data_IF_901047207852
#
_entry.id   IF_901047207852
#
_cell.length_a   1.000
_cell.length_b   1.000
_cell.length_c   1.000
_cell.angle_alpha   90.00
_cell.angle_beta   90.00
_cell.angle_gamma   90.00
#
_symmetry.space_group_name_H-M   'P 1'
#
loop_
_entity.id
_entity.type
_entity.pdbx_description
1 polymer ?
#
# COMPACT_ATOMS: atom_id res chain seq x y z
N UNK A 1 9.70 3.53 -9.26
CA UNK A 1 9.50 2.70 -9.86
C UNK A 1 7.91 2.60 -10.33
N UNK A 2 7.67 2.22 -11.61
CA UNK A 2 6.85 2.44 -12.24
C UNK A 2 5.27 1.82 -11.86
N UNK A 3 4.41 2.17 -11.31
CA UNK A 3 3.08 1.47 -10.84
C UNK A 3 2.83 -0.10 -12.05
N UNK A 4 3.03 0.43 -13.25
CA UNK A 4 2.54 -0.20 -14.29
C UNK A 4 3.57 -1.56 -13.71
N UNK A 5 5.13 -1.67 -13.44
CA UNK A 5 6.10 -2.79 -14.03
C UNK A 5 5.79 -3.43 -12.29
N UNK A 6 4.79 -2.80 -10.99
CA UNK A 6 4.63 -3.04 -10.15
C UNK A 6 3.68 -4.51 -9.81
N UNK A 7 2.74 -3.75 -10.87
CA UNK A 7 1.30 -4.56 -11.03
C UNK A 7 1.76 -5.91 -11.30
N UNK A 8 2.28 -6.01 -12.73
CA UNK A 8 2.61 -6.43 -13.67
C UNK A 8 3.79 -7.89 -13.00
N UNK A 9 4.49 -7.25 -12.22
CA UNK A 9 5.24 -8.33 -10.90
C UNK A 9 4.10 -9.13 -10.26
N UNK A 10 3.13 -8.38 -9.41
CA UNK A 10 1.90 -8.89 -8.65
C UNK A 10 1.24 -9.79 -9.53
N UNK A 11 0.47 -9.39 -10.72
CA UNK A 11 0.16 -10.38 -11.55
C UNK A 11 0.90 -11.22 -11.41
N UNK A 12 1.82 -11.59 -12.11
CA UNK A 12 2.40 -12.91 -12.28
C UNK A 12 2.96 -13.77 -10.92
N UNK A 13 2.62 -12.69 -9.93
CA UNK A 13 3.02 -13.64 -8.48
C UNK A 13 1.31 -14.41 -8.11
N UNK A 14 0.16 -14.14 -8.88
CA UNK A 14 -1.16 -14.27 -8.56
C UNK A 14 -1.33 -13.22 -7.54
N UNK A 15 -0.84 -12.20 -7.08
CA UNK A 15 -1.26 -11.43 -5.54
C UNK A 15 -1.62 -10.34 -6.15
N UNK A 16 -2.02 -9.54 -6.76
CA UNK A 16 -2.56 -8.72 -7.59
C UNK A 16 -3.61 -8.41 -6.40
N UNK A 17 -4.73 -9.39 -6.29
CA UNK A 17 -6.08 -9.35 -6.14
C UNK A 17 -6.19 -9.97 -5.03
N UNK A 18 -4.94 -10.00 -4.27
CA UNK A 18 -5.06 -10.42 -3.04
C UNK A 18 -5.54 -9.64 -1.72
N UNK A 19 -5.66 -9.58 -0.82
CA UNK A 19 -5.51 -8.56 0.71
C UNK A 19 -4.45 -8.16 0.65
N UNK A 20 -4.10 -7.06 1.15
CA UNK A 20 -2.84 -6.22 1.73
C UNK A 20 -2.96 -7.33 3.25
N UNK A 21 -1.44 -8.23 3.09
CA UNK A 21 -1.22 -8.62 4.47
C UNK A 21 -0.60 -8.09 5.49
N UNK A 22 0.21 -6.98 5.37
CA UNK A 22 0.98 -6.06 5.93
C UNK A 22 1.32 -4.54 6.17
N UNK A 23 0.89 -3.98 6.59
CA UNK A 23 1.03 -2.26 6.87
C UNK A 23 1.15 -1.63 8.53
N UNK A 24 1.74 -0.63 8.29
CA UNK A 24 1.97 -0.08 9.47
C UNK A 24 1.25 1.36 9.64
N UNK A 25 0.60 1.94 10.65
CA UNK A 25 0.37 3.23 10.84
C UNK A 25 1.85 4.41 11.25
N UNK A 26 1.59 5.21 10.42
CA UNK A 26 2.46 6.60 10.47
C UNK A 26 1.96 7.36 11.56
N UNK A 27 2.66 7.91 12.83
CA UNK A 27 2.57 8.16 14.09
C UNK A 27 3.30 9.42 14.00
N UNK A 28 3.32 10.59 14.38
CA UNK A 28 4.67 11.67 14.94
C UNK A 28 4.23 11.27 16.25
N UNK A 29 5.21 12.14 16.49
CA UNK A 29 5.68 12.26 18.35
C UNK A 29 4.66 13.12 19.18
N UNK A 30 3.73 13.67 18.60
CA UNK A 30 2.26 13.85 18.92
C UNK A 30 1.29 13.16 19.27
N UNK A 31 1.52 12.03 18.59
CA UNK A 31 0.16 10.62 18.67
C UNK A 31 -0.66 11.17 17.35
N UNK A 32 -0.22 12.15 16.73
CA UNK A 32 -1.01 12.15 15.09
C UNK A 32 -0.95 11.49 13.78
N UNK A 33 -1.69 10.70 13.53
CA UNK A 33 -1.68 10.18 12.29
C UNK A 33 -0.71 10.96 11.05
N UNK A 34 -0.41 10.32 10.62
CA UNK A 34 0.76 10.81 9.17
C UNK A 34 0.48 10.39 8.06
N UNK A 35 -0.03 8.89 8.29
CA UNK A 35 -0.54 7.99 7.16
C UNK A 35 -0.33 6.27 7.34
N UNK A 36 -0.68 5.62 6.13
CA UNK A 36 -0.12 4.60 6.37
C UNK A 36 1.47 3.75 5.36
N UNK A 37 1.67 3.07 6.35
CA UNK A 37 3.09 2.18 5.34
C UNK A 37 2.70 1.10 4.79
N UNK A 38 1.88 0.47 3.71
CA UNK A 38 2.10 -0.81 2.91
C UNK A 38 3.48 -1.36 2.50
N UNK A 39 3.44 -2.55 2.59
CA UNK A 39 4.74 -3.77 2.26
C UNK A 39 4.11 -4.73 0.99
N UNK A 40 4.60 -4.15 -0.27
CA UNK A 40 4.03 -4.83 -0.86
C UNK A 40 5.06 -5.56 -1.62
N UNK A 41 4.75 -6.98 -1.45
CA UNK A 41 5.71 -8.33 -1.80
C UNK A 41 6.10 -8.46 -3.04
N UNK A 42 6.62 -8.18 -3.79
CA UNK A 42 7.62 -8.53 -5.50
C UNK A 42 8.51 -9.69 -5.39
N UNK A 43 8.15 -10.57 -4.80
CA UNK A 43 8.85 -12.15 -4.79
C UNK A 43 9.90 -11.84 -4.03
N UNK A 44 11.26 -11.88 -4.76
CA UNK A 44 12.37 -11.57 -3.64
C UNK A 44 12.55 -10.33 -3.17
N UNK A 45 11.90 -9.41 -3.60
CA UNK A 45 12.21 -8.26 -2.91
C UNK A 45 10.81 -7.20 -2.18
N UNK A 46 10.67 -6.75 -1.16
CA UNK A 46 9.38 -5.97 -0.64
C UNK A 46 9.75 -4.20 -0.88
N UNK A 47 8.69 -3.87 -1.74
CA UNK A 47 8.83 -2.37 -1.60
C UNK A 47 7.60 -1.82 -0.68
N UNK A 48 8.14 -0.43 0.13
CA UNK A 48 7.38 0.21 0.21
C UNK A 48 6.01 1.25 -0.16
N UNK A 49 5.08 1.50 0.47
CA UNK A 49 4.08 2.72 -0.28
C UNK A 49 3.37 3.50 0.63
N UNK A 50 3.07 4.53 0.77
CA UNK A 50 2.62 5.16 1.63
C UNK A 50 1.06 5.89 1.28
N UNK A 51 0.11 5.72 1.81
CA UNK A 51 -1.15 6.71 1.70
C UNK A 51 -1.01 7.49 2.83
N UNK A 52 -0.55 8.95 2.35
CA UNK A 52 -0.80 9.83 3.31
C UNK A 52 -1.78 10.50 4.16
N UNK A 53 -2.12 11.18 5.56
CA UNK A 53 -3.01 11.26 5.89
C UNK A 53 -3.75 12.63 5.26
N UNK A 54 -5.11 13.02 5.19
CA UNK A 54 -5.89 12.14 5.83
C UNK A 54 -6.41 11.21 5.42
N UNK A 55 -6.02 10.63 4.03
CA UNK A 55 -6.83 9.39 3.17
C UNK A 55 -6.81 8.20 3.02
N UNK A 56 -5.38 7.83 4.51
CA UNK A 56 -4.99 6.56 4.53
C UNK A 56 -6.56 6.25 5.54
N UNK A 57 -7.45 6.68 6.14
CA UNK A 57 -8.20 6.20 7.04
C UNK A 57 -9.37 5.66 6.10
N UNK A 58 -9.56 7.07 4.96
CA UNK A 58 -10.64 6.06 4.41
C UNK A 58 -10.59 4.87 3.53
N UNK A 59 -8.83 4.66 3.10
CA UNK A 59 -8.50 3.59 2.61
C UNK A 59 -8.86 2.76 3.90
N UNK A 60 -8.39 2.62 4.80
CA UNK A 60 -8.73 1.52 6.17
C UNK A 60 -10.00 0.86 6.36
N UNK A 61 -10.71 2.22 6.05
CA UNK A 61 -12.27 1.61 6.59
C UNK A 61 -12.69 0.81 5.91
N UNK A 62 -12.42 -0.30 5.33
CA UNK A 62 -12.76 -1.77 4.65
C UNK A 62 -11.93 -2.52 4.24
N UNK A 63 -11.18 -2.77 5.11
CA UNK A 63 -10.09 -3.58 5.82
C UNK A 63 -9.89 -4.75 4.82
N UNK A 64 -11.03 -5.80 4.75
CA UNK A 64 -11.41 -7.16 4.12
C UNK A 64 -11.66 -6.74 2.83
N UNK A 65 -11.55 -5.97 2.40
CA UNK A 65 -11.49 -5.27 0.87
C UNK A 65 -10.05 -4.64 0.11
N UNK A 66 -8.75 -4.33 1.25
CA UNK A 66 -8.14 -3.19 0.48
C UNK A 66 -7.53 -4.41 -0.27
N UNK A 67 -6.80 -4.82 -1.69
CA UNK A 67 -6.31 -5.50 -2.50
C UNK A 67 -4.88 -4.72 -2.95
N UNK A 68 -3.95 -5.25 -3.10
CA UNK A 68 -2.96 -4.48 -3.78
C UNK A 68 -3.07 -3.57 -5.04
N UNK A 69 -4.19 -4.09 -5.80
CA UNK A 69 -4.69 -3.50 -6.51
C UNK A 69 -5.74 -2.41 -6.15
N UNK A 70 -6.34 -2.46 -5.50
CA UNK A 70 -7.08 -1.11 -5.19
C UNK A 70 -5.66 -0.08 -4.32
N UNK A 71 -4.65 -0.50 -3.53
CA UNK A 71 -3.82 0.27 -3.04
C UNK A 71 -2.89 1.02 -4.22
N UNK A 72 -2.47 0.21 -5.38
CA UNK A 72 -1.89 0.90 -6.86
C UNK A 72 -2.53 1.50 -7.48
N UNK A 73 -4.10 1.63 -7.26
CA UNK A 73 -4.84 2.87 -7.86
C UNK A 73 -5.16 3.78 -7.32
N UNK A 74 -4.61 4.03 -5.87
CA UNK A 74 -5.15 5.18 -5.07
C UNK A 74 -4.20 5.86 -5.33
N UNK A 75 -4.93 7.15 -5.77
CA UNK A 75 -4.71 8.54 -6.25
C UNK A 75 -3.27 9.03 -5.33
N UNK A 76 -3.67 9.41 -4.36
CA UNK A 76 -2.25 9.87 -3.56
C UNK A 76 -0.79 8.68 -2.90
N UNK A 77 -1.21 7.68 -3.64
CA UNK A 77 -0.09 6.74 -3.20
C UNK A 77 1.57 7.30 -3.57
N UNK A 78 2.21 7.00 -2.85
CA UNK A 78 3.26 7.65 -2.81
C UNK A 78 4.27 6.24 -2.70
N UNK A 79 5.26 6.04 -3.72
CA UNK A 79 5.51 4.60 -3.64
C UNK A 79 7.09 5.09 -3.14
N UNK A 80 7.92 4.40 -2.32
CA UNK A 80 9.68 4.78 -1.75
C UNK A 80 10.19 3.67 -2.50
N UNK A 81 11.23 3.90 -3.07
CA UNK A 81 12.27 3.53 -3.57
C UNK A 81 13.62 2.76 -2.82
#
# INVERSE_FOLDING_TARGET
MNIQIIQDKLKALKLLDNNITKYTLLIDEKMIEQGALFFIPLGNKEIKAVIPAPTHKYFLMNEDKITYKNLLAHKDIIILK
#
